data_IF_150647798024
#
_entry.id   IF_150647798024
#
_cell.length_a   1.000
_cell.length_b   1.000
_cell.length_c   1.000
_cell.angle_alpha   90.00
_cell.angle_beta   90.00
_cell.angle_gamma   90.00
#
_symmetry.space_group_name_H-M   'P 1'
#
loop_
_entity.id
_entity.type
_entity.pdbx_description
1 polymer ?
#
# COMPACT_ATOMS: atom_id res chain seq x y z
N UNK A 1 -38.42 -35.53 1.77
CA UNK A 1 -38.18 -34.21 3.13
C UNK A 1 -36.92 -34.42 3.12
N UNK A 2 -36.61 -32.87 3.39
CA UNK A 2 -35.12 -32.70 3.80
C UNK A 2 -34.17 -31.58 3.87
N UNK A 3 -34.88 -30.79 2.94
CA UNK A 3 -34.36 -29.23 3.33
C UNK A 3 -34.71 -28.35 4.16
N UNK A 4 -34.96 -29.11 5.21
CA UNK A 4 -35.04 -28.23 6.34
C UNK A 4 -34.53 -28.33 7.23
N UNK A 5 -32.76 -28.29 6.89
CA UNK A 5 -31.47 -28.74 8.55
C UNK A 5 -30.55 -27.03 8.34
N UNK A 6 -31.01 -26.03 7.62
CA UNK A 6 -29.72 -24.90 7.62
C UNK A 6 -30.21 -23.64 8.20
N UNK A 7 -31.61 -23.90 8.84
CA UNK A 7 -32.19 -22.98 9.15
C UNK A 7 -32.27 -22.97 10.89
N UNK A 8 -31.97 -24.63 11.27
CA UNK A 8 -32.07 -24.15 12.65
C UNK A 8 -30.69 -24.12 13.94
N UNK A 9 -29.77 -23.94 13.12
CA UNK A 9 -28.42 -23.38 13.77
C UNK A 9 -28.12 -21.81 14.07
N UNK A 10 -29.29 -21.40 13.26
CA UNK A 10 -28.76 -19.68 13.53
C UNK A 10 -29.10 -19.43 15.00
N UNK A 11 -29.74 -19.70 15.76
CA UNK A 11 -30.67 -19.86 16.80
C UNK A 11 -29.94 -19.82 18.40
N UNK A 12 -28.54 -20.47 18.31
CA UNK A 12 -28.15 -20.59 19.29
C UNK A 12 -27.11 -19.56 20.10
N UNK A 13 -27.01 -18.55 19.16
CA UNK A 13 -25.78 -17.13 19.82
C UNK A 13 -26.41 -16.11 20.28
N UNK A 14 -28.14 -15.85 20.31
CA UNK A 14 -28.82 -14.55 21.30
C UNK A 14 -29.28 -14.98 22.01
N UNK A 15 -28.86 -15.87 23.10
CA UNK A 15 -28.88 -16.03 24.51
C UNK A 15 -27.66 -15.71 25.13
N UNK A 16 -27.39 -14.30 25.36
CA UNK A 16 -26.48 -13.57 26.73
C UNK A 16 -26.91 -12.20 26.87
N UNK A 17 -28.14 -12.39 27.45
CA UNK A 17 -28.01 -10.32 27.78
C UNK A 17 -29.18 -10.88 28.45
N UNK A 18 -29.43 -10.63 30.13
CA UNK A 18 -29.01 -9.11 30.98
C UNK A 18 -28.91 -10.14 32.92
N UNK A 19 -29.22 -9.49 33.62
CA UNK A 19 -28.33 -7.73 33.95
C UNK A 19 -27.73 -7.65 35.46
N UNK A 20 -27.11 -6.84 35.87
CA UNK A 20 -26.60 -5.94 37.20
C UNK A 20 -27.11 -6.23 38.24
N UNK A 21 -26.88 -5.69 39.58
CA UNK A 21 -25.50 -4.58 40.06
C UNK A 21 -24.86 -4.42 41.20
N UNK A 22 -23.64 -3.86 41.02
CA UNK A 22 -22.89 -3.19 42.52
C UNK A 22 -21.94 -2.03 42.13
N UNK A 23 -22.25 -1.43 43.21
CA UNK A 23 -21.38 0.18 42.86
C UNK A 23 -19.94 0.72 43.08
N UNK A 24 -19.38 1.37 42.83
CA UNK A 24 -18.06 2.36 42.75
C UNK A 24 -17.85 3.33 41.78
N UNK A 25 -18.16 4.25 42.09
CA UNK A 25 -17.92 5.86 42.11
C UNK A 25 -17.12 6.20 40.14
N UNK A 26 -18.03 7.54 39.81
CA UNK A 26 -17.21 7.89 38.75
C UNK A 26 -15.49 8.33 38.03
N UNK A 27 -14.79 7.36 38.09
CA UNK A 27 -13.41 8.24 37.34
C UNK A 27 -14.04 8.16 35.53
N UNK A 28 -13.72 9.78 35.61
CA UNK A 28 -13.50 10.46 34.39
C UNK A 28 -12.78 9.31 33.60
N UNK A 29 -13.74 8.86 32.43
CA UNK A 29 -13.49 7.76 31.11
C UNK A 29 -12.85 8.91 30.80
N UNK A 30 -11.22 9.27 30.38
CA UNK A 30 -10.80 10.27 29.67
C UNK A 30 -10.73 9.44 28.33
N UNK A 31 -11.28 10.53 27.37
CA UNK A 31 -11.28 10.52 26.03
C UNK A 31 -10.51 9.41 25.77
N UNK A 32 -10.57 8.68 24.61
CA UNK A 32 -9.31 8.10 23.81
C UNK A 32 -8.15 8.89 23.62
N UNK A 33 -7.03 8.05 23.63
CA UNK A 33 -6.09 8.73 23.39
C UNK A 33 -6.06 8.52 21.64
N UNK A 34 -6.40 9.62 21.08
CA UNK A 34 -6.56 10.30 19.80
C UNK A 34 -5.14 9.90 19.19
N UNK A 35 -5.31 8.86 18.36
CA UNK A 35 -4.26 8.30 17.63
C UNK A 35 -3.08 9.09 17.26
N UNK A 36 -2.12 9.44 18.22
CA UNK A 36 -0.72 10.29 17.81
C UNK A 36 -0.40 9.53 15.93
N UNK A 37 -1.09 9.97 14.99
CA UNK A 37 -0.24 9.87 13.92
C UNK A 37 1.20 9.95 14.17
N UNK A 38 1.96 9.19 13.51
CA UNK A 38 3.53 9.23 13.80
C UNK A 38 3.62 10.31 12.76
N UNK A 39 4.56 11.29 12.40
CA UNK A 39 4.81 12.13 11.21
C UNK A 39 5.12 11.21 10.39
N UNK A 40 3.64 11.26 9.06
CA UNK A 40 4.24 10.55 7.69
C UNK A 40 5.14 11.40 7.18
N UNK A 41 6.57 10.21 6.66
CA UNK A 41 7.51 10.69 6.08
C UNK A 41 6.72 11.44 4.89
N UNK A 42 7.50 13.21 4.39
CA UNK A 42 7.27 14.18 3.91
C UNK A 42 7.26 13.79 2.27
N UNK A 43 8.22 12.60 2.17
CA UNK A 43 8.19 11.86 0.97
C UNK A 43 6.85 10.78 0.21
N UNK A 44 5.92 10.36 1.45
CA UNK A 44 4.69 9.60 1.40
C UNK A 44 3.73 10.25 1.18
N UNK A 45 3.75 11.58 1.39
CA UNK A 45 2.80 12.63 1.76
C UNK A 45 3.11 13.19 0.00
N UNK A 46 4.44 13.58 -0.34
CA UNK A 46 4.34 13.83 -1.77
C UNK A 46 3.98 13.08 -3.02
N UNK A 47 4.19 11.26 -2.38
CA UNK A 47 3.73 10.02 -3.17
C UNK A 47 2.11 10.22 -3.51
N UNK A 48 1.50 10.76 -2.11
CA UNK A 48 0.17 10.41 -2.17
C UNK A 48 -0.43 11.62 -2.65
N UNK A 49 0.08 12.72 -2.77
CA UNK A 49 -0.14 14.08 -4.02
C UNK A 49 0.08 13.33 -5.26
N UNK A 50 0.97 12.81 -5.67
CA UNK A 50 1.32 12.44 -6.83
C UNK A 50 0.24 11.17 -7.47
N UNK A 51 -0.36 10.58 -6.64
CA UNK A 51 -1.66 9.44 -6.51
C UNK A 51 -2.72 10.08 -7.01
N UNK A 52 -2.93 11.46 -6.13
CA UNK A 52 -4.88 12.37 -6.57
C UNK A 52 -4.35 12.93 -7.83
N UNK A 53 -3.64 13.30 -7.84
CA UNK A 53 -3.03 13.97 -9.68
C UNK A 53 -2.96 13.00 -10.72
N UNK A 54 -2.23 12.05 -10.71
CA UNK A 54 -2.02 11.27 -11.45
C UNK A 54 -2.19 9.57 -10.74
N UNK A 55 -3.99 9.17 -11.09
CA UNK A 55 -4.17 7.49 -10.26
C UNK A 55 -3.68 6.89 -11.63
N UNK A 56 -3.59 6.83 -12.84
CA UNK A 56 -2.76 6.02 -13.85
C UNK A 56 -1.36 5.71 -13.65
N UNK A 57 -0.80 7.06 -13.77
CA UNK A 57 0.63 6.09 -13.24
C UNK A 57 1.00 5.90 -12.03
N UNK A 58 0.28 6.70 -10.87
CA UNK A 58 0.47 6.48 -9.17
C UNK A 58 -0.62 5.45 -8.89
N UNK A 59 -0.98 4.59 -9.02
CA UNK A 59 -2.14 3.53 -8.89
C UNK A 59 -2.20 3.70 -6.49
N UNK A 60 -2.75 3.76 -6.23
CA UNK A 60 -3.34 3.36 -5.04
C UNK A 60 -4.03 2.06 -4.83
N UNK A 61 -3.76 1.24 -3.89
CA UNK A 61 -4.18 0.08 -2.96
C UNK A 61 -5.71 -0.30 -2.79
N UNK A 62 -6.05 -1.11 -3.90
CA UNK A 62 -5.86 -2.53 -4.02
C UNK A 62 -5.40 -2.68 -5.35
N UNK A 63 -4.95 -1.72 -6.30
CA UNK A 63 -4.27 -1.91 -7.57
C UNK A 63 -2.88 -2.19 -7.77
N UNK A 64 -2.77 -2.96 -8.68
CA UNK A 64 -1.22 -3.53 -8.93
C UNK A 64 -0.01 -2.24 -9.48
N UNK A 65 0.82 -1.99 -9.24
CA UNK A 65 1.29 -0.87 -9.42
C UNK A 65 2.02 -0.94 -10.87
N UNK A 66 2.19 0.07 -11.78
CA UNK A 66 2.76 -0.34 -12.80
C UNK A 66 4.29 0.56 -13.32
N UNK A 67 4.42 -0.20 -14.30
CA UNK A 67 5.99 0.13 -14.46
C UNK A 67 5.54 1.58 -15.03
N UNK A 68 6.47 2.90 -14.49
CA UNK A 68 6.28 4.02 -15.13
C UNK A 68 7.58 4.32 -16.42
N UNK A 69 6.91 4.92 -16.86
CA UNK A 69 7.90 5.69 -18.19
C UNK A 69 9.25 5.92 -18.23
N UNK A 70 10.49 5.41 -18.13
CA UNK A 70 11.53 6.15 -18.66
C UNK A 70 11.78 7.70 -18.88
N UNK A 71 12.52 8.41 -17.78
CA UNK A 71 11.92 9.86 -18.07
C UNK A 71 10.72 10.36 -17.60
N UNK A 72 10.03 9.45 -16.83
CA UNK A 72 8.97 10.23 -15.73
C UNK A 72 9.21 11.44 -15.21
N UNK A 73 10.40 11.75 -14.73
CA UNK A 73 10.66 12.46 -13.89
C UNK A 73 10.43 14.11 -15.15
N UNK A 74 10.91 14.14 -15.91
CA UNK A 74 10.89 15.33 -16.83
C UNK A 74 9.40 15.69 -16.82
N UNK A 75 8.65 14.82 -17.05
CA UNK A 75 6.96 14.98 -17.56
C UNK A 75 6.63 15.52 -16.05
N UNK A 76 7.13 14.74 -14.72
CA UNK A 76 6.46 15.56 -13.25
C UNK A 76 6.77 17.15 -13.07
N UNK A 77 8.40 17.50 -13.64
CA UNK A 77 8.72 18.12 -13.46
C UNK A 77 7.84 19.28 -13.96
N UNK A 78 7.46 19.34 -15.21
CA UNK A 78 6.28 20.51 -15.71
C UNK A 78 4.87 20.71 -14.94
N UNK A 79 4.34 19.36 -14.01
CA UNK A 79 3.69 19.98 -12.91
C UNK A 79 3.74 19.71 -11.81
N UNK A 80 5.20 20.26 -11.61
CA UNK A 80 5.39 20.45 -10.21
C UNK A 80 4.95 21.88 -9.36
N UNK A 81 5.15 22.87 -10.58
CA UNK A 81 4.94 23.91 -10.09
C UNK A 81 3.39 24.29 -9.66
N UNK A 82 2.61 23.36 -10.46
CA UNK A 82 0.85 22.99 -9.99
C UNK A 82 0.85 22.21 -8.65
N UNK A 83 1.86 21.46 -8.66
CA UNK A 83 1.33 20.86 -7.71
C UNK A 83 2.31 21.16 -6.10
N UNK A 84 2.84 22.42 -6.24
CA UNK A 84 3.67 23.06 -5.28
C UNK A 84 4.46 22.39 -4.96
N UNK A 85 5.43 21.20 -5.40
CA UNK A 85 6.75 20.55 -4.44
C UNK A 85 8.06 21.07 -5.31
N UNK A 86 8.84 20.66 -4.52
CA UNK A 86 10.35 21.21 -5.11
C UNK A 86 10.90 19.19 -5.92
N UNK A 87 11.43 19.95 -7.07
CA UNK A 87 12.36 18.93 -7.02
C UNK A 87 13.08 17.92 -6.33
N UNK A 88 13.59 18.71 -5.73
CA UNK A 88 14.29 17.28 -4.65
C UNK A 88 13.18 16.63 -3.86
N UNK A 89 11.85 17.17 -3.62
CA UNK A 89 10.58 15.99 -2.82
C UNK A 89 10.17 15.12 -3.88
N UNK A 90 10.32 15.36 -5.24
CA UNK A 90 9.96 14.24 -6.65
C UNK A 90 10.92 13.42 -6.13
N UNK A 91 12.41 13.92 -6.71
CA UNK A 91 13.35 13.04 -6.88
C UNK A 91 13.05 11.95 -5.45
N UNK A 92 13.44 12.27 -4.26
CA UNK A 92 13.19 11.53 -3.20
C UNK A 92 11.76 10.75 -3.19
N UNK A 93 10.51 11.14 -3.82
CA UNK A 93 9.16 10.34 -3.81
C UNK A 93 9.51 9.34 -4.95
N UNK A 94 10.18 9.74 -5.94
CA UNK A 94 10.36 8.86 -7.23
C UNK A 94 11.51 7.26 -6.71
N UNK A 95 12.50 7.62 -6.15
CA UNK A 95 13.24 7.09 -5.44
C UNK A 95 13.03 5.88 -4.31
N UNK A 96 11.65 5.97 -3.88
CA UNK A 96 11.22 5.45 -2.77
C UNK A 96 10.44 5.20 -3.57
N UNK A 97 9.48 5.37 -4.47
CA UNK A 97 8.16 4.55 -5.31
C UNK A 97 9.08 3.22 -5.60
N UNK A 98 10.05 3.46 -7.01
CA UNK A 98 10.89 2.71 -7.79
C UNK A 98 11.70 1.38 -6.89
N UNK A 99 11.81 1.99 -5.43
CA UNK A 99 12.75 1.03 -4.58
C UNK A 99 11.87 0.23 -3.66
N UNK A 100 10.28 0.45 -4.24
CA UNK A 100 9.21 -0.40 -3.70
C UNK A 100 9.27 -1.95 -3.96
N UNK A 101 9.00 -2.81 -2.89
CA UNK A 101 8.70 -4.70 -3.58
C UNK A 101 7.53 -4.58 -4.66
N UNK A 102 6.58 -3.43 -4.62
CA UNK A 102 5.28 -4.26 -5.11
C UNK A 102 5.72 -3.50 -6.50
N UNK A 103 6.45 -2.40 -6.42
CA UNK A 103 7.32 -1.67 -7.82
C UNK A 103 7.89 -2.60 -9.05
N UNK A 104 8.72 -3.04 -8.23
CA UNK A 104 9.68 -4.47 -9.10
C UNK A 104 8.45 -5.43 -9.26
N UNK A 105 7.45 -5.93 -8.60
CA UNK A 105 6.69 -6.97 -8.72
C UNK A 105 5.78 -6.85 -9.89
N UNK A 106 5.64 -5.39 -10.63
CA UNK A 106 5.00 -5.42 -11.65
C UNK A 106 5.89 -4.81 -12.98
N UNK A 107 7.15 -4.99 -13.04
CA UNK A 107 8.87 -4.85 -13.54
C UNK A 107 8.52 -6.58 -14.49
N UNK A 108 7.78 -7.11 -15.69
CA UNK A 108 7.93 -7.79 -15.73
C UNK A 108 8.07 -7.47 -17.65
N UNK A 109 8.78 -8.73 -18.21
CA UNK A 109 9.22 -8.19 -19.51
C UNK A 109 7.99 -7.58 -20.46
N UNK A 110 7.79 -6.93 -21.40
CA UNK A 110 6.92 -7.07 -22.25
C UNK A 110 6.18 -6.33 -21.50
N UNK A 111 5.54 -5.96 -20.37
CA UNK A 111 5.00 -4.84 -19.83
C UNK A 111 4.72 -3.76 -20.59
N UNK A 112 3.62 -2.81 -20.69
CA UNK A 112 3.78 -1.83 -20.97
C UNK A 112 4.04 -0.59 -19.91
N UNK A 113 4.90 0.71 -20.25
CA UNK A 113 5.00 1.46 -19.12
C UNK A 113 3.95 2.88 -19.39
N UNK A 114 3.87 3.38 -18.42
CA UNK A 114 2.48 4.30 -17.99
C UNK A 114 3.63 5.35 -18.04
N UNK A 115 3.00 6.43 -18.95
CA UNK A 115 3.26 8.25 -18.77
C UNK A 115 2.20 8.47 -17.83
N UNK A 116 2.30 9.75 -17.25
CA UNK A 116 1.42 10.45 -16.47
C UNK A 116 0.04 10.29 -16.57
N UNK A 117 -0.14 10.22 -18.18
CA UNK A 117 -1.75 10.29 -18.35
C UNK A 117 -2.45 9.46 -18.40
N UNK A 118 -1.66 7.94 -18.59
CA UNK A 118 -2.27 6.51 -18.76
C UNK A 118 -1.75 5.90 -20.20
N UNK A 119 -0.96 6.40 -20.66
CA UNK A 119 -1.11 6.41 -22.16
C UNK A 119 0.24 5.60 -22.42
N UNK A 120 0.98 4.49 -23.21
CA UNK A 120 1.90 3.61 -23.20
C UNK A 120 2.77 4.11 -23.49
N UNK A 121 4.17 4.24 -22.88
CA UNK A 121 5.44 4.68 -23.22
C UNK A 121 6.62 4.21 -23.20
N UNK A 122 6.02 2.93 -24.17
CA UNK A 122 7.38 1.82 -24.43
C UNK A 122 7.08 0.22 -23.75
N UNK A 123 7.98 -0.51 -23.56
CA UNK A 123 7.81 -1.90 -22.56
C UNK A 123 8.91 -1.93 -22.16
N UNK A 124 9.07 -2.32 -21.03
CA UNK A 124 10.18 -2.97 -20.07
C UNK A 124 10.64 -4.36 -20.81
N UNK A 125 12.16 -3.86 -20.93
CA UNK A 125 12.93 -5.12 -21.29
C UNK A 125 13.67 -5.81 -20.42
N UNK A 126 13.88 -6.95 -20.81
CA UNK A 126 14.26 -8.18 -20.50
C UNK A 126 14.88 -8.13 -19.43
N UNK A 127 16.38 -7.61 -19.87
CA UNK A 127 17.22 -6.94 -18.75
C UNK A 127 16.72 -6.31 -17.89
N UNK A 128 15.56 -4.94 -17.63
CA UNK A 128 15.24 -4.67 -16.34
C UNK A 128 13.81 -5.57 -15.30
N UNK A 129 13.43 -6.36 -16.08
CA UNK A 129 12.70 -7.23 -15.39
C UNK A 129 13.61 -8.13 -14.76
N UNK A 130 14.86 -8.93 -14.93
CA UNK A 130 15.25 -9.74 -14.72
C UNK A 130 16.09 -9.22 -13.49
N UNK A 131 16.38 -7.85 -13.25
CA UNK A 131 17.28 -7.11 -12.87
C UNK A 131 16.24 -6.60 -11.16
N UNK A 132 14.39 -6.27 -11.66
CA UNK A 132 13.97 -6.08 -10.78
C UNK A 132 13.80 -7.18 -10.33
N UNK A 133 13.31 -8.82 -10.91
CA UNK A 133 13.63 -10.20 -9.92
C UNK A 133 14.66 -10.26 -8.58
N UNK A 134 16.18 -10.11 -9.41
CA UNK A 134 17.14 -9.64 -8.72
C UNK A 134 16.67 -8.89 -6.84
N UNK A 135 16.34 -7.54 -7.19
CA UNK A 135 16.49 -6.67 -6.50
C UNK A 135 15.60 -6.88 -5.18
N UNK A 136 14.49 -7.78 -5.72
CA UNK A 136 13.32 -8.26 -4.90
C UNK A 136 13.40 -9.57 -4.01
N UNK A 137 14.49 -10.81 -5.17
CA UNK A 137 15.39 -11.47 -4.04
C UNK A 137 16.31 -10.60 -3.04
N UNK A 138 16.88 -10.11 -3.62
CA UNK A 138 17.43 -9.09 -2.66
C UNK A 138 17.36 -9.04 -1.34
N UNK A 139 16.48 -8.16 -1.41
CA UNK A 139 15.33 -7.38 -0.24
C UNK A 139 14.70 -8.00 0.58
N UNK A 140 14.27 -9.29 -0.30
CA UNK A 140 13.48 -10.70 0.68
C UNK A 140 14.73 -11.61 1.50
N UNK A 141 15.93 -11.55 1.28
CA UNK A 141 16.93 -12.16 1.65
C UNK A 141 17.69 -11.33 3.51
N UNK A 142 17.32 -10.14 2.61
CA UNK A 142 17.55 -8.89 3.70
C UNK A 142 16.69 -8.42 4.58
N UNK A 143 15.53 -9.03 4.64
CA UNK A 143 14.74 -8.87 5.52
C UNK A 143 14.24 -10.30 6.60
N UNK A 144 14.80 -9.50 7.91
CA UNK A 144 14.37 -11.03 9.18
C UNK A 144 13.73 -11.72 8.86
N UNK A 145 13.68 -13.19 8.46
CA UNK A 145 13.16 -13.88 7.65
C UNK A 145 12.11 -14.00 9.20
N UNK A 146 10.51 -13.72 8.61
CA UNK A 146 9.79 -14.51 9.86
C UNK A 146 10.36 -15.76 10.88
N UNK A 147 10.39 -15.83 11.83
CA UNK A 147 11.27 -17.18 12.45
C UNK A 147 9.80 -18.00 12.28
N UNK A 148 9.90 -19.15 11.89
CA UNK A 148 8.73 -19.87 12.13
C UNK A 148 8.64 -19.90 13.95
N UNK A 149 7.29 -19.47 13.31
CA UNK A 149 5.72 -19.57 14.70
C UNK A 149 5.96 -20.93 14.33
N UNK A 150 6.97 -21.74 14.45
CA UNK A 150 6.63 -23.84 14.75
C UNK A 150 7.90 -23.52 15.76
N UNK A 151 7.87 -23.27 17.11
CA UNK A 151 8.19 -24.03 18.79
C UNK A 151 6.69 -24.58 19.00
N UNK A 152 6.61 -25.77 19.34
CA UNK A 152 6.00 -26.77 20.11
C UNK A 152 4.66 -27.11 20.05
N UNK A 153 3.72 -27.98 19.48
CA UNK A 153 3.54 -29.28 19.87
C UNK A 153 4.12 -30.34 20.49
#
# INVERSE_FOLDING_TARGET
>A
MGFEQLAALRDQLAKKTDPKPAVKAPRARRAAPEARSKPVDPVVLTIAKLQKRFPQAFPKNPAPKVPLKIGIFEDLMKHAQELALSEAELRDALRTWCRGSRYWACLVEGAARVDLTGGEAGNVLAPDATRALRLKAARAARAPKPEAAEKQA
#
